data_IF_967904988067
#
_entry.id   IF_967904988067
#
_cell.length_a   1.000
_cell.length_b   1.000
_cell.length_c   1.000
_cell.angle_alpha   90.00
_cell.angle_beta   90.00
_cell.angle_gamma   90.00
#
_symmetry.space_group_name_H-M   'P 1'
#
loop_
_entity.id
_entity.type
_entity.pdbx_description
1 polymer ?
#
# COMPACT_ATOMS: atom_id res chain seq x y z
N UNK A 1 7.19 19.29 -2.25
CA UNK A 1 8.82 19.56 -3.31
C UNK A 1 8.76 20.74 -3.36
N UNK A 2 9.99 21.03 -4.06
CA UNK A 2 10.68 22.56 -4.31
C UNK A 2 9.92 22.91 -5.51
N UNK A 3 9.08 24.10 -5.70
CA UNK A 3 8.02 24.36 -6.27
C UNK A 3 9.02 24.34 -7.94
N UNK A 4 10.21 24.62 -7.79
CA UNK A 4 11.43 25.39 -9.25
C UNK A 4 11.28 24.16 -10.04
N UNK A 5 11.27 23.22 -9.71
CA UNK A 5 11.03 21.78 -10.14
C UNK A 5 9.92 21.63 -11.30
N UNK A 6 8.90 22.54 -11.25
CA UNK A 6 7.99 22.22 -11.91
C UNK A 6 8.11 23.20 -13.33
N UNK A 7 8.69 24.39 -13.20
CA UNK A 7 9.34 24.96 -14.10
C UNK A 7 10.13 24.58 -15.05
N UNK A 8 10.81 23.93 -14.67
CA UNK A 8 12.23 23.73 -15.04
C UNK A 8 12.07 23.24 -17.20
N UNK A 9 12.81 23.75 -17.58
CA UNK A 9 13.25 22.75 -18.77
C UNK A 9 14.19 21.95 -18.49
N UNK A 10 13.68 20.76 -19.24
CA UNK A 10 13.90 19.43 -18.77
C UNK A 10 15.36 19.26 -19.51
N UNK A 11 15.84 19.85 -20.59
CA UNK A 11 16.83 19.48 -21.72
C UNK A 11 17.70 20.27 -20.96
N UNK A 12 17.72 21.59 -20.63
CA UNK A 12 18.72 22.13 -20.29
C UNK A 12 19.45 21.60 -18.49
N UNK A 13 18.33 20.81 -17.72
CA UNK A 13 18.54 20.78 -16.47
C UNK A 13 19.42 19.18 -16.51
N UNK A 14 19.17 18.17 -17.69
CA UNK A 14 19.80 17.37 -18.20
C UNK A 14 21.41 17.88 -18.13
N UNK A 15 21.39 18.57 -19.15
CA UNK A 15 22.97 19.37 -19.72
C UNK A 15 23.48 19.70 -18.41
N UNK A 16 22.98 20.14 -17.79
CA UNK A 16 23.62 20.68 -16.10
C UNK A 16 24.18 19.44 -15.26
N UNK A 17 23.17 18.92 -15.12
CA UNK A 17 23.33 17.37 -14.50
C UNK A 17 24.73 16.88 -15.08
N UNK A 18 24.46 16.36 -16.43
CA UNK A 18 25.52 15.53 -16.75
C UNK A 18 27.12 16.75 -16.71
N UNK A 19 26.85 18.11 -16.47
CA UNK A 19 28.49 18.43 -16.55
C UNK A 19 29.06 18.50 -15.10
N UNK A 20 28.06 18.75 -14.12
CA UNK A 20 28.57 18.81 -12.73
C UNK A 20 28.70 16.92 -12.12
N UNK A 21 28.13 16.25 -13.09
CA UNK A 21 28.02 14.88 -12.85
C UNK A 21 29.98 14.56 -13.56
N UNK A 22 30.34 15.00 -14.65
CA UNK A 22 31.40 15.03 -15.34
C UNK A 22 32.55 15.69 -14.52
N UNK A 23 32.13 16.34 -13.69
CA UNK A 23 33.10 17.01 -12.88
C UNK A 23 33.19 16.24 -11.20
N UNK A 24 32.43 15.98 -10.86
CA UNK A 24 32.83 14.64 -9.55
C UNK A 24 34.13 14.11 -9.44
N UNK A 25 34.19 13.51 -8.39
CA UNK A 25 35.64 12.76 -8.05
C UNK A 25 35.33 11.40 -8.68
N UNK A 26 36.44 10.94 -8.94
CA UNK A 26 36.93 9.13 -9.61
C UNK A 26 35.84 8.30 -8.42
N UNK A 27 35.80 8.64 -7.35
CA UNK A 27 35.44 7.71 -6.30
C UNK A 27 34.05 7.31 -6.38
N UNK A 28 32.85 8.70 -6.40
CA UNK A 28 31.87 9.17 -6.70
C UNK A 28 31.26 8.12 -8.08
N UNK A 29 31.98 8.24 -8.86
CA UNK A 29 31.82 7.81 -10.08
C UNK A 29 32.24 6.14 -10.38
N UNK A 30 32.85 5.80 -9.44
CA UNK A 30 32.85 4.63 -9.02
C UNK A 30 31.62 3.34 -8.15
N UNK A 31 30.93 4.57 -7.56
CA UNK A 31 29.52 4.69 -6.71
C UNK A 31 29.01 4.41 -7.43
N UNK A 32 28.17 5.67 -8.41
CA UNK A 32 27.07 5.94 -8.51
C UNK A 32 26.83 6.15 -10.21
N UNK A 33 26.27 5.44 -10.81
CA UNK A 33 26.40 5.79 -12.46
C UNK A 33 25.64 7.27 -12.95
N UNK A 34 25.67 7.53 -13.97
CA UNK A 34 24.89 8.81 -14.43
C UNK A 34 23.47 8.51 -14.59
N UNK A 35 22.93 7.47 -14.92
CA UNK A 35 21.94 6.39 -15.38
C UNK A 35 21.26 6.70 -13.83
N UNK A 36 21.66 6.19 -12.79
CA UNK A 36 21.12 6.35 -11.73
C UNK A 36 20.71 7.73 -10.97
N UNK A 37 21.58 8.63 -10.96
CA UNK A 37 21.46 10.23 -10.98
C UNK A 37 20.10 10.62 -11.76
N UNK A 38 20.21 9.93 -13.13
CA UNK A 38 19.11 10.57 -14.07
C UNK A 38 18.21 9.87 -13.27
N UNK A 39 17.85 9.47 -12.72
CA UNK A 39 16.61 8.43 -12.64
C UNK A 39 16.12 9.19 -11.52
N UNK A 40 17.15 9.75 -10.15
CA UNK A 40 16.89 10.49 -9.32
C UNK A 40 16.43 11.80 -9.72
N UNK A 41 16.66 12.15 -10.36
CA UNK A 41 16.50 13.81 -10.75
C UNK A 41 14.90 13.05 -11.60
N UNK A 42 14.63 12.80 -12.79
CA UNK A 42 13.13 12.40 -13.25
C UNK A 42 12.31 11.65 -12.27
N UNK A 43 13.04 11.63 -11.15
CA UNK A 43 11.18 10.94 -10.17
C UNK A 43 10.88 12.10 -9.26
N UNK A 44 11.80 12.63 -9.11
CA UNK A 44 11.93 14.04 -8.23
C UNK A 44 11.16 15.23 -9.03
N UNK A 45 11.40 15.27 -10.29
CA UNK A 45 10.10 16.25 -11.02
C UNK A 45 8.96 15.46 -11.02
N UNK A 46 8.94 14.25 -11.93
CA UNK A 46 7.38 13.97 -11.71
C UNK A 46 7.01 13.56 -10.69
N UNK A 47 7.25 13.70 -9.20
CA UNK A 47 6.67 13.91 -7.83
C UNK A 47 6.45 15.13 -8.12
N UNK A 48 6.77 16.38 -7.87
CA UNK A 48 6.64 17.53 -7.74
C UNK A 48 5.24 17.98 -8.58
N UNK A 49 5.60 17.50 -9.49
CA UNK A 49 4.21 17.94 -10.57
C UNK A 49 3.23 16.99 -10.40
N UNK A 50 3.27 15.92 -10.10
CA UNK A 50 2.22 15.08 -9.56
C UNK A 50 1.24 15.82 -8.31
N UNK A 51 2.66 16.08 -7.05
CA UNK A 51 1.82 17.00 -5.97
C UNK A 51 1.14 18.17 -6.15
N UNK A 52 1.88 18.79 -7.20
CA UNK A 52 1.13 19.91 -7.43
C UNK A 52 -0.17 20.20 -8.31
N UNK A 53 -0.10 18.89 -9.01
CA UNK A 53 -1.54 18.56 -9.87
C UNK A 53 -2.50 18.33 -8.71
N UNK A 54 -2.54 17.35 -7.58
CA UNK A 54 -3.02 17.69 -6.65
C UNK A 54 -3.62 18.68 -5.96
N UNK A 55 -2.63 19.13 -5.81
CA UNK A 55 -3.17 20.34 -4.89
C UNK A 55 -3.75 21.16 -5.66
N UNK A 56 -3.65 21.73 -6.79
CA UNK A 56 -4.45 22.10 -7.61
C UNK A 56 -5.26 22.06 -7.66
N UNK A 57 -5.77 20.57 -7.78
CA UNK A 57 -7.43 20.18 -7.45
C UNK A 57 -8.16 20.11 -6.52
N UNK A 58 -7.42 19.89 -5.03
CA UNK A 58 -8.07 20.37 -4.23
C UNK A 58 -8.11 21.37 -3.54
N UNK A 59 -7.25 22.63 -4.21
CA UNK A 59 -7.80 23.96 -4.25
C UNK A 59 -9.18 24.00 -5.11
N UNK A 60 -9.12 23.42 -6.33
CA UNK A 60 -10.64 24.06 -7.35
C UNK A 60 -11.73 23.28 -6.36
N UNK A 61 -11.75 22.03 -5.20
CA UNK A 61 -12.64 21.67 -4.98
C UNK A 61 -12.83 22.30 -3.79
N UNK A 62 -12.07 22.83 -2.76
CA UNK A 62 -11.76 23.52 -1.63
C UNK A 62 -13.19 24.04 -1.10
N UNK A 63 -14.03 23.42 -0.13
CA UNK A 63 -15.68 23.71 0.55
C UNK A 63 -16.13 22.97 -0.76
N UNK A 64 -16.19 22.75 -1.79
CA UNK A 64 -17.31 21.65 -2.47
C UNK A 64 -17.48 20.44 -1.29
N UNK A 65 -18.70 19.88 -1.68
CA UNK A 65 -18.98 18.42 -1.09
C UNK A 65 -18.86 17.76 -2.43
N UNK A 66 -18.86 16.63 -2.79
CA UNK A 66 -18.48 15.63 -4.32
C UNK A 66 -18.09 14.40 -3.56
N UNK A 67 -18.37 13.71 -4.95
CA UNK A 67 -19.17 12.11 -4.85
C UNK A 67 -18.16 11.55 -5.65
N UNK A 68 -17.23 10.55 -5.16
CA UNK A 68 -15.99 9.81 -6.54
C UNK A 68 -17.18 8.31 -7.01
N UNK A 69 -17.23 8.12 -8.07
CA UNK A 69 -17.87 7.31 -8.28
C UNK A 69 -17.16 5.74 -8.80
N UNK A 70 -17.36 4.93 -7.79
CA UNK A 70 -16.63 3.93 -8.01
C UNK A 70 -17.00 2.92 -9.03
N UNK A 71 -16.19 2.18 -9.25
CA UNK A 71 -16.02 0.93 -10.58
C UNK A 71 -15.29 -0.26 -9.79
N UNK A 72 -15.91 -1.16 -10.61
CA UNK A 72 -15.68 -2.64 -10.09
C UNK A 72 -14.73 -3.20 -11.21
N UNK A 73 -13.51 -4.10 -10.74
CA UNK A 73 -12.81 -4.94 -11.53
C UNK A 73 -13.35 -6.11 -11.85
N UNK A 74 -13.76 -7.06 -12.90
CA UNK A 74 -14.27 -7.93 -12.61
C UNK A 74 -13.84 -9.17 -11.56
N UNK A 75 -13.48 -9.36 -10.69
CA UNK A 75 -13.04 -9.66 -9.21
C UNK A 75 -13.72 -9.00 -8.59
N UNK A 76 -14.69 -8.09 -8.54
CA UNK A 76 -15.17 -7.14 -7.54
C UNK A 76 -14.35 -6.28 -6.73
N UNK A 77 -13.20 -6.32 -6.91
CA UNK A 77 -12.29 -4.96 -5.74
C UNK A 77 -12.70 -3.49 -6.24
N UNK A 78 -13.19 -2.73 -5.33
CA UNK A 78 -13.36 -1.48 -6.19
C UNK A 78 -12.55 -0.59 -6.11
N UNK A 79 -12.68 0.36 -7.43
CA UNK A 79 -11.56 1.25 -8.16
C UNK A 79 -12.10 2.43 -8.42
N UNK A 80 -11.55 4.02 -7.98
CA UNK A 80 -12.04 5.03 -8.23
C UNK A 80 -11.07 5.71 -9.33
N UNK A 81 -11.47 6.10 -10.41
CA UNK A 81 -10.77 6.99 -11.24
C UNK A 81 -10.45 8.36 -11.28
N UNK A 82 -9.19 9.11 -11.67
CA UNK A 82 -8.47 10.46 -11.33
C UNK A 82 -7.39 10.18 -10.06
N UNK A 83 -7.27 11.18 -9.76
CA UNK A 83 -5.89 11.64 -8.40
C UNK A 83 -6.04 12.00 -7.09
N UNK A 84 -7.22 12.42 -7.19
CA UNK A 84 -7.66 12.91 -6.10
C UNK A 84 -8.98 12.27 -4.97
N UNK A 85 -8.56 10.93 -4.77
CA UNK A 85 -9.37 10.00 -4.09
C UNK A 85 -8.39 8.99 -2.98
N UNK A 86 -9.32 8.67 -2.36
CA UNK A 86 -8.46 7.90 -0.99
C UNK A 86 -7.77 6.36 -1.82
N UNK A 87 -7.59 5.76 -2.90
CA UNK A 87 -6.48 4.61 -3.07
C UNK A 87 -5.08 5.32 -3.60
N UNK A 88 -5.49 6.76 -3.73
CA UNK A 88 -3.90 7.44 -3.59
C UNK A 88 -3.19 7.51 -2.68
N UNK A 89 -1.93 8.46 -2.86
CA UNK A 89 -0.83 8.17 -2.40
C UNK A 89 -1.67 9.17 -0.83
N UNK A 90 -0.46 9.18 0.64
CA UNK A 90 -0.53 10.02 1.46
C UNK A 90 -1.12 11.36 1.63
N UNK A 91 -0.26 12.33 0.61
CA UNK A 91 -0.94 13.29 0.10
C UNK A 91 -2.73 13.57 -0.40
N UNK A 92 -2.79 12.81 -1.05
CA UNK A 92 -4.10 12.55 -1.31
C UNK A 92 -5.10 12.22 -0.76
N UNK A 93 -4.89 11.33 0.20
CA UNK A 93 -5.84 11.25 1.11
C UNK A 93 -5.87 12.29 2.16
N UNK A 94 -4.75 13.13 2.68
CA UNK A 94 -5.02 14.08 4.18
C UNK A 94 -5.79 15.41 3.08
N UNK A 95 -6.05 15.11 2.24
CA UNK A 95 -7.08 16.36 1.41
C UNK A 95 -8.53 16.14 1.47
N UNK A 96 -9.11 15.03 1.94
CA UNK A 96 -10.27 14.72 1.63
C UNK A 96 -10.62 14.03 3.27
N UNK A 97 -12.02 15.02 3.26
CA UNK A 97 -12.69 14.54 4.35
C UNK A 97 -14.02 13.94 3.85
N UNK A 98 -14.93 13.15 4.54
CA UNK A 98 -16.34 13.43 5.04
C UNK A 98 -17.03 14.41 5.58
N UNK A 99 -17.84 14.50 4.59
CA UNK A 99 -19.07 15.47 4.97
C UNK A 99 -19.66 15.39 5.86
N UNK A 100 -19.09 16.04 7.57
CA UNK A 100 -19.37 15.56 8.84
C UNK A 100 -21.20 16.32 8.67
N UNK A 101 -21.63 17.10 7.87
CA UNK A 101 -22.84 17.96 8.34
C UNK A 101 -23.79 16.79 8.47
N UNK A 102 -23.93 16.03 7.24
CA UNK A 102 -24.92 15.05 6.98
C UNK A 102 -24.90 13.99 8.48
N UNK A 103 -23.71 13.95 8.87
CA UNK A 103 -23.70 12.89 9.93
C UNK A 103 -24.30 13.55 11.38
N UNK A 104 -23.40 14.82 11.55
CA UNK A 104 -23.83 15.25 12.98
C UNK A 104 -25.62 15.75 12.77
N UNK A 105 -25.92 16.47 12.06
CA UNK A 105 -27.31 16.84 11.65
C UNK A 105 -27.99 15.78 12.13
N UNK A 106 -28.16 14.55 11.84
CA UNK A 106 -29.40 13.37 11.77
C UNK A 106 -28.97 12.34 12.46
N UNK A 107 -27.66 12.44 12.92
CA UNK A 107 -27.46 12.26 14.67
C UNK A 107 -27.98 12.71 15.74
N UNK A 108 -29.32 12.14 16.30
CA UNK A 108 -29.93 12.92 17.54
C UNK A 108 -28.67 13.52 18.59
N UNK A 109 -27.11 13.05 18.40
CA UNK A 109 -26.49 13.06 19.21
C UNK A 109 -26.14 14.24 19.69
N UNK A 110 -26.79 15.19 20.43
CA UNK A 110 -26.02 16.40 21.15
C UNK A 110 -24.58 15.60 21.88
N UNK A 111 -23.63 15.94 21.17
CA UNK A 111 -22.29 15.45 21.91
C UNK A 111 -22.03 15.38 23.55
N UNK A 112 -22.48 14.54 24.16
CA UNK A 112 -22.23 15.05 25.42
C UNK A 112 -20.78 15.09 25.76
N UNK A 113 -20.15 15.80 26.19
CA UNK A 113 -18.90 15.94 26.64
C UNK A 113 -18.47 14.63 27.01
N UNK A 114 -18.17 13.74 27.75
CA UNK A 114 -17.67 12.00 27.49
C UNK A 114 -17.79 11.45 26.06
N UNK A 115 -19.00 12.03 25.16
CA UNK A 115 -18.72 11.43 23.62
C UNK A 115 -17.67 12.15 23.02
N UNK A 116 -17.58 13.63 22.98
CA UNK A 116 -16.42 14.05 22.37
C UNK A 116 -14.70 13.93 22.82
N UNK A 117 -14.85 13.34 24.70
CA UNK A 117 -13.44 12.74 25.28
C UNK A 117 -13.25 11.56 24.16
N UNK A 118 -14.16 10.87 23.90
CA UNK A 118 -14.16 9.20 23.24
C UNK A 118 -13.97 9.50 22.38
N UNK A 119 -14.58 10.26 21.35
CA UNK A 119 -13.84 10.32 19.71
C UNK A 119 -12.51 10.89 20.07
N UNK A 120 -12.25 12.04 20.54
CA UNK A 120 -11.01 12.51 20.76
C UNK A 120 -10.43 11.52 21.19
N UNK A 121 -10.34 10.47 21.69
CA UNK A 121 -9.43 9.16 22.06
C UNK A 121 -9.00 8.67 20.67
N UNK A 122 -10.16 8.17 20.06
CA UNK A 122 -9.97 7.54 18.96
C UNK A 122 -9.65 7.90 17.77
N UNK A 123 -9.43 9.33 17.54
CA UNK A 123 -8.91 10.21 16.54
C UNK A 123 -7.01 10.08 16.97
N UNK A 124 -7.14 10.42 18.41
CA UNK A 124 -5.45 10.40 18.85
C UNK A 124 -4.65 9.35 18.40
N UNK A 125 -5.95 8.02 18.90
CA UNK A 125 -4.97 7.00 18.35
C UNK A 125 -5.07 6.13 16.91
N UNK A 126 -6.00 6.70 15.96
CA UNK A 126 -6.23 6.63 14.93
C UNK A 126 -4.82 7.31 13.90
N UNK A 127 -4.74 8.71 14.66
CA UNK A 127 -3.42 9.47 14.42
C UNK A 127 -2.36 8.95 14.50
N UNK A 128 -1.71 8.24 15.56
CA UNK A 128 -0.90 8.26 16.34
C UNK A 128 -0.76 6.91 15.00
N UNK A 129 -1.22 5.64 14.42
CA UNK A 129 -1.20 4.98 13.47
C UNK A 129 -0.32 5.69 12.30
N UNK A 130 -0.98 6.98 11.83
CA UNK A 130 0.10 7.40 10.59
C UNK A 130 1.30 8.05 11.18
N UNK A 131 2.27 8.19 12.35
CA UNK A 131 3.13 8.20 12.88
C UNK A 131 3.86 7.26 12.69
N UNK A 132 3.78 6.32 13.39
CA UNK A 132 4.51 4.98 13.67
C UNK A 132 3.77 3.54 13.53
N UNK A 133 3.77 2.25 13.53
CA UNK A 133 3.59 1.31 13.39
C UNK A 133 3.33 0.94 14.85
N UNK A 134 2.47 0.37 15.64
CA UNK A 134 2.57 -0.34 17.21
C UNK A 134 2.17 -1.61 17.35
N UNK A 135 2.79 -2.33 18.01
CA UNK A 135 2.01 -4.07 18.19
C UNK A 135 1.48 -4.83 19.24
N UNK A 136 0.11 -3.34 20.13
CA UNK A 136 -0.74 -2.96 21.22
C UNK A 136 -1.38 -2.39 21.13
N UNK A 137 -2.41 -2.33 21.88
CA UNK A 137 -3.38 -1.80 22.26
C UNK A 137 -3.51 -0.33 21.57
N UNK A 138 -4.74 0.61 21.13
CA UNK A 138 -5.03 1.66 20.71
C UNK A 138 -4.59 2.31 21.82
N UNK A 139 -5.03 2.22 23.10
CA UNK A 139 -4.27 3.15 23.74
C UNK A 139 -2.72 3.72 24.08
N UNK A 140 -1.92 2.44 23.69
CA UNK A 140 -0.41 3.16 23.31
C UNK A 140 -0.23 3.92 22.34
N UNK A 141 -1.29 3.76 21.03
CA UNK A 141 -0.93 4.85 20.23
C UNK A 141 -1.48 6.36 20.69
N UNK A 142 -2.67 6.13 21.21
CA UNK A 142 -3.51 7.04 21.55
C UNK A 142 -2.44 8.22 22.48
N UNK A 143 -1.77 7.30 24.02
CA UNK A 143 -0.89 7.88 24.59
C UNK A 143 0.17 8.59 24.21
N UNK A 144 1.07 7.90 22.99
CA UNK A 144 1.91 8.15 21.93
C UNK A 144 1.79 9.20 21.15
N UNK A 145 0.65 9.61 20.85
CA UNK A 145 -0.09 11.23 20.70
C UNK A 145 0.07 12.48 21.43
N UNK A 146 -0.14 11.42 22.28
CA UNK A 146 -0.34 13.25 23.61
C UNK A 146 0.97 13.45 24.41
N UNK A 147 1.07 12.21 24.57
CA UNK A 147 2.87 12.67 25.56
C UNK A 147 4.04 12.96 24.46
N UNK A 148 4.55 12.29 23.52
CA UNK A 148 5.70 12.05 22.74
C UNK A 148 5.30 13.36 21.94
N UNK A 149 4.57 13.69 21.17
CA UNK A 149 4.31 14.38 20.30
C UNK A 149 3.67 15.73 20.21
N UNK A 150 2.16 15.59 21.04
CA UNK A 150 1.55 16.86 20.80
C UNK A 150 2.75 17.83 21.91
N UNK A 151 3.05 17.27 23.31
CA UNK A 151 3.96 18.02 24.07
C UNK A 151 5.30 18.47 23.31
N UNK A 152 5.61 17.67 22.90
CA UNK A 152 6.80 17.76 22.02
C UNK A 152 6.82 19.19 20.56
N UNK A 153 5.14 19.26 20.34
CA UNK A 153 5.34 20.12 19.15
C UNK A 153 4.58 21.30 20.12
N UNK A 154 4.52 21.36 21.03
CA UNK A 154 4.34 22.60 22.12
C UNK A 154 5.53 23.27 22.64
N UNK A 155 7.04 22.54 23.02
CA UNK A 155 8.07 22.62 23.16
C UNK A 155 8.74 23.09 22.25
N UNK A 156 8.56 22.93 20.76
CA UNK A 156 9.02 23.28 19.58
C UNK A 156 9.17 24.42 19.46
N UNK A 157 7.48 25.00 19.81
CA UNK A 157 6.69 26.51 19.79
C UNK A 157 7.91 26.92 20.27
N UNK A 158 8.16 26.94 21.75
CA UNK A 158 8.51 27.61 23.19
C UNK A 158 9.84 28.48 22.53
N UNK A 159 10.92 27.35 21.35
CA UNK A 159 11.75 27.69 20.60
C UNK A 159 12.04 28.41 19.68
N UNK A 160 11.08 28.18 19.00
CA UNK A 160 10.50 28.72 17.29
C UNK A 160 9.57 30.34 17.90
N UNK A 161 10.53 31.70 17.59
CA UNK A 161 9.84 32.98 17.78
C UNK A 161 8.77 32.82 17.55
N UNK A 162 7.36 33.57 18.35
CA UNK A 162 6.07 33.45 17.88
C UNK A 162 5.66 33.95 16.44
N UNK A 163 6.12 33.30 15.46
CA UNK A 163 5.57 33.81 14.45
C UNK A 163 4.33 34.57 14.52
N UNK A 164 3.85 35.78 13.79
CA UNK A 164 3.32 36.76 13.59
C UNK A 164 1.78 36.74 13.40
N UNK A 165 1.25 35.53 12.88
CA UNK A 165 0.15 34.90 11.88
C UNK A 165 -0.69 34.80 12.45
N UNK A 166 -0.80 35.51 13.93
CA UNK A 166 -2.57 35.00 14.58
C UNK A 166 -2.48 36.30 15.45
N UNK A 167 -3.70 36.53 15.82
CA UNK A 167 -3.62 37.27 17.08
C UNK A 167 -3.66 37.29 18.42
N UNK A 168 -3.62 35.66 18.32
CA UNK A 168 -3.30 35.19 19.58
C UNK A 168 -1.55 35.02 19.90
N UNK A 169 -0.87 35.20 19.30
CA UNK A 169 0.40 34.68 19.00
C UNK A 169 1.27 33.34 19.14
N UNK A 170 0.39 32.40 18.68
CA UNK A 170 0.71 30.98 18.94
C UNK A 170 0.70 30.65 17.51
N UNK A 171 1.67 29.96 16.59
CA UNK A 171 1.28 29.83 15.28
C UNK A 171 2.29 28.51 15.39
N UNK A 172 1.40 27.18 15.45
CA UNK A 172 1.83 25.72 15.83
C UNK A 172 2.26 25.56 14.23
N UNK A 173 1.94 25.65 13.16
CA UNK A 173 2.35 25.50 11.77
C UNK A 173 3.92 25.10 11.45
N UNK A 174 4.82 25.49 11.91
CA UNK A 174 5.90 25.16 11.33
C UNK A 174 6.66 23.43 12.42
N UNK A 175 5.96 23.72 13.91
CA UNK A 175 6.05 22.68 14.51
C UNK A 175 5.51 21.51 14.13
N UNK A 176 4.29 22.29 13.47
CA UNK A 176 3.33 20.65 13.04
C UNK A 176 4.29 20.12 11.52
N UNK A 177 4.69 20.88 10.76
CA UNK A 177 5.28 20.80 9.78
C UNK A 177 6.36 20.34 9.60
N UNK A 178 7.33 20.21 11.01
CA UNK A 178 8.40 19.98 11.07
C UNK A 178 8.49 18.50 11.81
N UNK A 179 7.44 18.43 12.69
CA UNK A 179 7.36 16.93 13.33
C UNK A 179 6.74 16.11 12.59
N UNK A 180 5.89 16.55 11.35
CA UNK A 180 4.99 15.53 10.17
C UNK A 180 6.19 14.92 9.38
N UNK A 181 7.25 15.80 9.45
CA UNK A 181 8.36 14.97 8.02
C UNK A 181 8.76 13.75 8.60
N UNK A 182 8.78 13.71 9.74
CA UNK A 182 9.77 12.49 10.94
C UNK A 182 8.23 10.94 10.51
N UNK A 183 7.18 11.15 10.25
CA UNK A 183 6.27 10.51 10.38
C UNK A 183 6.03 9.64 8.94
N UNK A 184 5.53 8.09 9.49
CA UNK A 184 5.44 7.32 8.23
C UNK A 184 4.26 7.77 7.37
N UNK A 185 3.44 8.24 7.58
CA UNK A 185 2.52 9.15 6.65
C UNK A 185 2.28 10.48 7.08
N UNK A 186 3.41 11.51 6.63
CA UNK A 186 3.59 12.72 6.83
C UNK A 186 2.17 13.29 6.61
N UNK A 187 1.76 13.51 5.36
CA UNK A 187 0.69 14.67 5.36
C UNK A 187 -1.08 14.23 6.04
N UNK A 188 -1.41 12.78 6.09
CA UNK A 188 -2.05 12.21 7.05
C UNK A 188 -1.47 12.64 8.47
N UNK A 189 -0.73 12.47 8.89
CA UNK A 189 -0.42 13.12 10.41
C UNK A 189 -0.89 14.37 10.63
N UNK A 190 0.07 15.31 9.59
CA UNK A 190 0.00 16.77 9.59
C UNK A 190 -1.48 16.95 9.94
N UNK A 191 -2.92 16.33 9.37
CA UNK A 191 -3.89 16.32 9.09
C UNK A 191 -4.49 16.09 10.45
N UNK A 192 -3.78 15.24 11.33
CA UNK A 192 -4.61 14.87 12.64
C UNK A 192 -3.79 15.71 13.26
N UNK A 193 -2.98 16.46 13.88
CA UNK A 193 -2.49 17.24 13.87
C UNK A 193 -2.99 18.26 14.01
N UNK A 194 -2.89 19.11 12.50
CA UNK A 194 -4.40 20.42 12.64
C UNK A 194 -5.45 20.37 13.23
N UNK A 195 -6.02 18.79 13.01
CA UNK A 195 -7.25 18.66 14.06
C UNK A 195 -6.98 19.04 15.18
N UNK A 196 -6.31 18.38 16.19
CA UNK A 196 -6.16 19.41 17.46
C UNK A 196 -5.02 20.76 17.46
N UNK A 197 -4.77 21.24 17.07
CA UNK A 197 -4.42 22.10 17.01
C UNK A 197 -4.70 23.88 16.47
N UNK A 198 -5.05 23.29 15.51
CA UNK A 198 -5.97 24.66 14.94
C UNK A 198 -7.72 24.57 14.56
N UNK A 199 -8.22 23.17 15.08
CA UNK A 199 -9.27 22.14 14.75
C UNK A 199 -9.81 21.88 16.12
N UNK A 200 -9.41 22.06 16.94
CA UNK A 200 -9.94 21.39 18.45
C UNK A 200 -11.57 21.59 18.58
N UNK A 201 -11.87 22.52 18.38
CA UNK A 201 -13.58 23.02 18.34
C UNK A 201 -14.05 23.17 17.33
N UNK A 202 -13.85 22.43 16.70
CA UNK A 202 -14.27 22.12 14.70
C UNK A 202 -14.42 20.48 14.56
N UNK A 203 -15.98 20.33 15.63
CA UNK A 203 -16.79 19.32 15.67
C UNK A 203 -16.74 18.59 14.18
N UNK A 204 -17.07 19.05 12.92
CA UNK A 204 -17.13 18.96 11.87
C UNK A 204 -15.75 18.53 10.75
N UNK A 205 -14.47 19.18 11.45
CA UNK A 205 -13.37 18.61 11.14
C UNK A 205 -12.93 17.35 11.58
N UNK A 206 -13.50 17.36 13.22
CA UNK A 206 -12.64 16.17 13.41
C UNK A 206 -13.75 15.04 13.01
N UNK A 207 -14.85 15.04 13.01
CA UNK A 207 -15.61 13.69 12.77
C UNK A 207 -15.09 13.66 11.07
N UNK A 208 -14.94 14.74 10.25
CA UNK A 208 -15.11 14.12 9.12
C UNK A 208 -13.61 13.22 8.71
N UNK A 209 -12.45 13.51 9.85
CA UNK A 209 -11.06 12.70 9.38
C UNK A 209 -11.81 11.34 9.18
N UNK A 210 -11.23 10.94 8.31
CA UNK A 210 -10.92 9.25 7.79
C UNK A 210 -10.25 8.46 8.86
N UNK A 211 -11.15 7.72 9.39
CA UNK A 211 -9.96 6.40 10.62
C UNK A 211 -9.77 5.31 9.27
N UNK A 212 -8.77 4.96 8.99
CA UNK A 212 -8.55 3.73 8.09
C UNK A 212 -8.18 2.56 9.30
N UNK A 213 -8.57 1.55 8.90
CA UNK A 213 -8.99 0.03 9.58
C UNK A 213 -8.53 -0.85 8.23
N UNK A 214 -6.92 -1.99 8.46
CA UNK A 214 -6.00 -2.36 7.46
C UNK A 214 -6.54 -3.44 8.05
N UNK A 215 -6.87 -4.93 7.15
CA UNK A 215 -6.68 -6.20 7.32
C UNK A 215 -5.51 -6.71 7.03
N UNK A 216 -5.22 -7.27 8.20
CA UNK A 216 -3.38 -7.55 8.18
C UNK A 216 -2.96 -8.85 7.22
N UNK A 217 -2.57 -8.81 6.09
CA UNK A 217 -2.18 -9.89 5.36
C UNK A 217 -4.21 -11.02 4.98
N UNK A 218 -4.67 -10.01 4.17
CA UNK A 218 -6.24 -10.59 4.27
C UNK A 218 -5.93 -11.76 3.12
N UNK A 219 -5.25 -12.39 2.22
CA UNK A 219 -4.74 -13.96 2.22
C UNK A 219 -4.52 -14.43 2.81
N UNK A 220 -4.15 -14.68 3.71
CA UNK A 220 -3.51 -15.19 4.98
C UNK A 220 -4.64 -15.35 6.07
N UNK A 221 -5.55 -14.51 6.08
CA UNK A 221 -6.65 -14.77 6.95
C UNK A 221 -7.54 -15.24 6.18
N UNK A 222 -7.84 -15.29 4.81
CA UNK A 222 -8.80 -15.88 3.97
C UNK A 222 -8.19 -17.22 4.05
N UNK A 223 -6.85 -17.55 3.90
CA UNK A 223 -6.53 -18.88 3.86
C UNK A 223 -6.75 -19.33 5.39
N UNK A 224 -6.35 -18.90 6.56
CA UNK A 224 -6.61 -19.39 7.69
C UNK A 224 -8.07 -19.98 8.11
N UNK A 225 -9.13 -19.03 7.47
CA UNK A 225 -10.10 -19.21 7.72
C UNK A 225 -10.72 -20.12 6.79
N UNK A 226 -10.15 -20.37 5.25
CA UNK A 226 -11.13 -22.12 4.57
C UNK A 226 -10.47 -23.38 4.64
N UNK A 227 -9.13 -23.20 5.96
CA UNK A 227 -8.40 -24.12 6.05
C UNK A 227 -8.56 -24.82 7.40
N UNK A 228 -9.95 -23.73 8.03
CA UNK A 228 -9.95 -23.62 9.61
C UNK A 228 -8.68 -23.59 10.42
N UNK A 229 -7.73 -23.49 9.99
CA UNK A 229 -6.15 -23.48 10.58
C UNK A 229 -5.90 -22.58 11.65
N UNK A 230 -6.71 -23.00 12.78
CA UNK A 230 -6.34 -21.99 14.42
C UNK A 230 -5.21 -21.55 14.39
N UNK A 231 -3.74 -22.10 14.24
CA UNK A 231 -2.33 -21.54 14.28
C UNK A 231 -2.27 -20.23 13.68
N UNK A 232 -2.51 -20.39 11.85
CA UNK A 232 -2.37 -18.86 10.91
C UNK A 232 -3.65 -18.45 11.40
N UNK A 233 -4.75 -18.78 12.23
CA UNK A 233 -5.79 -17.77 12.43
C UNK A 233 -5.42 -16.79 13.62
N UNK A 234 -4.58 -17.32 14.48
CA UNK A 234 -3.36 -16.58 15.66
C UNK A 234 -2.66 -15.68 15.09
N UNK A 235 -1.64 -15.87 14.36
CA UNK A 235 -0.86 -15.63 13.75
C UNK A 235 -0.88 -14.15 13.07
N UNK A 236 -2.43 -14.06 12.46
CA UNK A 236 -3.33 -13.38 11.35
C UNK A 236 -4.26 -12.51 11.79
N UNK A 237 -4.15 -12.47 13.20
CA UNK A 237 -5.02 -11.73 13.76
C UNK A 237 -7.20 -11.71 13.31
N UNK A 238 -6.70 -13.27 12.50
CA UNK A 238 -8.80 -13.63 12.45
C UNK A 238 -9.22 -14.08 13.84
N UNK A 239 -8.65 -14.56 14.89
CA UNK A 239 -8.94 -14.77 16.28
C UNK A 239 -8.21 -14.33 17.24
N UNK A 240 -8.57 -13.65 18.57
CA UNK A 240 -7.42 -13.29 19.27
C UNK A 240 -6.84 -14.28 20.06
N UNK A 241 -5.93 -13.94 20.22
CA UNK A 241 -4.79 -14.97 21.13
C UNK A 241 -5.17 -14.96 22.58
N UNK A 242 -5.43 -16.02 23.29
CA UNK A 242 -5.95 -16.17 24.77
C UNK A 242 -4.89 -15.45 25.62
N UNK A 243 -3.37 -16.21 25.24
CA UNK A 243 -2.48 -15.53 26.22
C UNK A 243 -1.63 -14.36 26.20
N UNK A 244 -2.25 -13.52 24.73
CA UNK A 244 -1.60 -12.05 24.88
C UNK A 244 -2.88 -11.05 23.54
N UNK A 245 -4.03 -10.90 24.69
CA UNK A 245 -5.10 -10.57 24.07
C UNK A 245 -5.07 -9.31 23.08
N UNK A 246 -3.98 -8.04 24.30
CA UNK A 246 -4.00 -7.14 23.45
C UNK A 246 -2.45 -7.28 22.59
N UNK A 247 -2.13 -7.99 22.37
CA UNK A 247 -1.13 -8.20 20.94
C UNK A 247 -1.29 -8.59 19.54
N UNK A 248 -0.70 -7.45 18.51
CA UNK A 248 -1.06 -7.44 17.35
C UNK A 248 -0.12 -8.46 16.63
N UNK A 249 -0.41 -9.51 16.34
CA UNK A 249 0.35 -10.89 15.40
C UNK A 249 0.59 -10.28 14.09
N UNK A 250 2.19 -10.76 14.02
CA UNK A 250 2.93 -9.95 12.28
C UNK A 250 3.04 -11.28 11.70
N UNK A 251 2.36 -11.75 10.86
CA UNK A 251 2.60 -12.96 10.07
C UNK A 251 3.77 -13.15 9.41
N UNK A 252 4.39 -11.98 9.37
CA UNK A 252 5.53 -11.77 8.24
C UNK A 252 6.72 -12.12 9.13
N UNK A 253 6.49 -11.52 10.70
CA UNK A 253 8.13 -11.66 11.44
C UNK A 253 7.29 -13.66 11.70
N UNK A 254 6.41 -13.92 11.91
CA UNK A 254 6.59 -15.33 12.07
C UNK A 254 7.08 -15.91 10.80
N UNK A 255 6.38 -15.67 10.35
CA UNK A 255 6.78 -16.43 8.57
C UNK A 255 8.89 -16.32 8.09
N UNK A 256 9.22 -15.40 8.62
CA UNK A 256 10.34 -14.61 8.70
C UNK A 256 11.59 -15.74 10.12
N UNK A 257 11.38 -15.70 10.97
CA UNK A 257 11.75 -16.73 11.98
C UNK A 257 11.73 -18.19 11.32
N UNK A 258 10.80 -18.16 11.40
CA UNK A 258 10.56 -19.84 10.10
C UNK A 258 11.13 -19.83 9.46
N UNK A 259 11.40 -19.13 8.39
CA UNK A 259 12.20 -19.25 7.34
C UNK A 259 13.65 -19.24 7.56
N UNK A 260 13.98 -18.45 8.25
CA UNK A 260 15.64 -18.23 9.22
C UNK A 260 15.62 -19.59 9.30
N UNK A 261 14.79 -20.10 10.78
CA UNK A 261 15.06 -21.94 10.67
C UNK A 261 14.89 -22.79 9.76
N UNK A 262 14.21 -22.77 8.68
CA UNK A 262 14.20 -23.34 7.53
C UNK A 262 15.38 -23.83 6.96
N UNK A 263 16.35 -22.34 6.60
CA UNK A 263 17.30 -22.46 6.19
C UNK A 263 18.79 -22.58 6.51
N UNK A 264 18.84 -22.23 8.20
CA UNK A 264 19.81 -22.93 8.80
C UNK A 264 19.98 -24.22 8.56
N UNK A 265 18.94 -25.58 8.54
CA UNK A 265 18.47 -26.83 8.03
C UNK A 265 19.10 -27.24 6.85
N UNK A 266 19.18 -26.16 5.86
CA UNK A 266 19.12 -26.49 4.54
C UNK A 266 20.85 -26.94 4.28
N UNK A 267 21.20 -27.98 3.14
CA UNK A 267 22.80 -27.99 3.21
C UNK A 267 23.34 -26.81 1.92
N UNK A 268 23.46 -26.07 3.05
CA UNK A 268 24.29 -24.84 1.78
C UNK A 268 25.71 -24.24 2.99
N UNK A 269 26.59 -24.14 2.17
CA UNK A 269 27.62 -23.28 2.67
C UNK A 269 27.49 -22.41 4.26
N UNK A 270 28.18 -22.44 5.04
CA UNK A 270 27.67 -21.63 6.20
C UNK A 270 28.00 -20.16 5.84
N UNK A 271 28.66 -19.16 5.13
CA UNK A 271 28.88 -17.97 4.33
C UNK A 271 27.95 -17.79 3.85
N UNK A 272 26.59 -19.10 2.78
CA UNK A 272 25.85 -18.67 2.61
C UNK A 272 24.71 -18.42 3.54
N UNK A 273 24.57 -19.15 4.32
CA UNK A 273 23.63 -18.79 5.65
C UNK A 273 23.19 -17.75 6.11
N UNK A 274 24.64 -17.43 7.16
CA UNK A 274 25.41 -16.16 7.52
C UNK A 274 24.74 -15.01 7.09
N UNK A 275 25.02 -15.07 5.37
CA UNK A 275 25.02 -14.03 4.77
C UNK A 275 23.13 -13.82 4.71
N UNK A 276 22.51 -14.82 4.50
CA UNK A 276 21.25 -14.87 4.14
C UNK A 276 20.14 -14.39 5.05
N UNK A 277 20.75 -15.08 6.44
CA UNK A 277 20.36 -14.76 7.49
C UNK A 277 20.49 -13.10 8.37
N UNK A 278 21.54 -12.40 7.65
CA UNK A 278 21.83 -11.21 7.71
C UNK A 278 20.60 -10.16 6.98
N UNK A 279 20.43 -10.67 5.83
CA UNK A 279 19.69 -9.51 4.77
C UNK A 279 18.36 -10.23 4.55
N UNK A 280 18.04 -11.14 5.05
CA UNK A 280 16.26 -11.58 5.75
C UNK A 280 15.77 -10.70 6.71
N UNK A 281 14.98 -10.04 6.52
CA UNK A 281 14.21 -8.81 7.24
C UNK A 281 12.65 -8.98 7.07
N UNK A 282 11.82 -8.51 7.74
CA UNK A 282 10.15 -8.12 7.28
C UNK A 282 9.91 -8.04 6.09
N UNK A 283 10.86 -6.81 5.92
CA UNK A 283 10.35 -6.02 4.65
C UNK A 283 10.73 -7.35 3.32
N UNK A 284 11.63 -7.68 3.32
CA UNK A 284 12.06 -8.69 1.98
C UNK A 284 10.89 -9.94 2.22
N UNK A 285 10.81 -10.48 3.26
CA UNK A 285 9.88 -11.43 3.58
C UNK A 285 8.41 -11.21 3.11
N UNK A 286 7.73 -9.69 3.07
CA UNK A 286 6.37 -9.61 2.99
C UNK A 286 6.75 -9.40 1.34
N UNK A 287 7.65 -8.72 0.66
CA UNK A 287 8.27 -8.39 -0.59
C UNK A 287 7.97 -9.92 -1.50
N UNK A 288 8.32 -10.97 -0.66
CA UNK A 288 8.72 -12.60 -1.47
C UNK A 288 6.96 -12.95 -0.97
N UNK A 289 6.99 -13.58 -0.01
CA UNK A 289 5.62 -14.12 0.80
C UNK A 289 3.78 -13.29 -0.14
N UNK A 290 3.85 -12.40 0.06
CA UNK A 290 2.90 -11.96 -0.38
C UNK A 290 2.42 -12.03 -1.60
N UNK A 291 3.12 -11.36 -2.28
CA UNK A 291 2.93 -12.13 -3.99
C UNK A 291 2.64 -13.77 -4.55
N UNK A 292 3.62 -14.42 -3.67
CA UNK A 292 3.99 -15.90 -4.35
C UNK A 292 2.23 -16.84 -3.65
N UNK A 293 1.04 -16.06 -2.62
CA UNK A 293 0.13 -16.57 -2.47
C UNK A 293 -0.40 -16.16 -3.86
N UNK A 294 -0.34 -14.70 -3.92
CA UNK A 294 -1.61 -14.43 -5.20
C UNK A 294 -0.60 -14.93 -6.19
N UNK A 295 0.27 -16.09 -6.59
CA UNK A 295 0.38 -16.60 -7.85
C UNK A 295 1.45 -16.41 -8.45
N UNK A 296 2.58 -15.18 -7.93
CA UNK A 296 3.79 -15.02 -8.37
C UNK A 296 4.54 -15.91 -8.41
N UNK A 297 5.62 -16.11 -9.55
CA UNK A 297 6.72 -17.41 -10.10
C UNK A 297 7.82 -16.94 -9.45
N UNK A 298 8.52 -18.39 -9.11
CA UNK A 298 9.69 -17.98 -8.61
C UNK A 298 10.54 -17.29 -9.74
N UNK A 299 10.75 -17.25 -10.80
CA UNK A 299 11.41 -16.33 -11.98
C UNK A 299 11.61 -14.91 -11.47
N UNK A 300 10.08 -14.82 -11.06
CA UNK A 300 9.72 -13.45 -10.49
C UNK A 300 10.14 -12.77 -9.35
N UNK A 301 10.35 -13.69 -8.73
CA UNK A 301 10.79 -13.39 -6.89
C UNK A 301 12.00 -13.71 -6.69
N UNK A 302 13.10 -14.24 -7.93
CA UNK A 302 14.39 -14.04 -7.54
C UNK A 302 14.45 -12.71 -8.44
N UNK A 303 14.27 -11.86 -9.37
CA UNK A 303 14.10 -10.62 -9.76
C UNK A 303 13.77 -9.60 -8.65
N UNK A 304 12.70 -10.25 -7.85
CA UNK A 304 12.78 -8.90 -6.66
C UNK A 304 13.54 -9.12 -5.52
N UNK A 305 14.12 -10.34 -5.06
CA UNK A 305 15.21 -10.62 -4.25
C UNK A 305 16.62 -9.75 -4.62
N UNK A 306 16.59 -10.36 -5.54
CA UNK A 306 17.86 -9.09 -6.61
C UNK A 306 17.93 -7.63 -6.32
N UNK A 307 16.17 -6.96 -7.02
CA UNK A 307 16.27 -5.64 -6.79
C UNK A 307 16.23 -5.38 -5.13
N UNK A 308 15.92 -6.36 -4.34
CA UNK A 308 15.59 -5.61 -2.73
C UNK A 308 17.17 -6.08 -2.03
N UNK A 309 17.74 -6.73 -2.48
CA UNK A 309 19.33 -6.96 -2.16
C UNK A 309 20.24 -6.32 -2.61
N UNK A 310 20.00 -5.53 -3.53
CA UNK A 310 21.04 -4.56 -4.53
C UNK A 310 21.67 -3.57 -3.61
N UNK A 311 20.54 -2.80 -2.61
CA UNK A 311 21.26 -2.29 -2.01
C UNK A 311 22.37 -1.81 -0.95
N UNK A 312 22.36 -3.47 -0.92
CA UNK A 312 23.54 -3.66 0.51
C UNK A 312 24.35 -4.40 -0.38
N UNK A 313 24.61 -5.37 -1.78
CA UNK A 313 25.81 -6.06 -2.18
C UNK A 313 24.63 -6.01 -3.57
N UNK A 314 25.69 -6.46 -4.90
CA UNK A 314 25.15 -6.74 -5.77
C UNK A 314 25.11 -8.56 -6.32
N UNK A 315 23.80 -8.88 -5.37
CA UNK A 315 23.60 -10.72 -6.20
C UNK A 315 24.28 -10.98 -7.14
N UNK A 316 24.20 -11.93 -8.00
CA UNK A 316 24.60 -12.32 -9.06
C UNK A 316 22.68 -12.98 -8.88
N UNK A 317 22.30 -13.66 -10.11
CA UNK A 317 20.88 -13.81 -10.40
C UNK A 317 20.51 -15.48 -10.05
N UNK A 318 21.87 -15.93 -10.44
CA UNK A 318 21.45 -17.19 -9.51
C UNK A 318 21.62 -16.99 -8.09
N UNK A 319 21.85 -16.65 -7.68
CA UNK A 319 21.92 -16.67 -5.86
C UNK A 319 20.71 -16.15 -5.64
N UNK A 320 20.05 -15.25 -6.51
CA UNK A 320 18.68 -14.24 -5.82
C UNK A 320 17.92 -15.92 -6.28
N UNK A 321 17.92 -16.59 -7.68
CA UNK A 321 17.21 -17.72 -7.78
C UNK A 321 17.16 -19.01 -7.03
N UNK A 322 18.53 -19.05 -6.03
CA UNK A 322 18.04 -20.19 -5.45
C UNK A 322 17.99 -19.73 -4.47
N UNK A 323 17.60 -18.70 -3.92
CA UNK A 323 16.99 -18.24 -2.24
C UNK A 323 15.78 -18.07 -3.27
N UNK A 324 15.04 -17.82 -4.27
CA UNK A 324 13.63 -17.90 -4.27
C UNK A 324 13.29 -19.13 -4.70
N UNK A 325 14.25 -20.40 -4.54
CA UNK A 325 14.07 -21.99 -5.06
C UNK A 325 13.64 -21.90 -3.42
N UNK A 326 14.46 -21.99 -2.65
CA UNK A 326 14.41 -22.09 -1.36
C UNK A 326 12.90 -21.84 -0.66
N UNK A 327 12.77 -20.42 -1.24
CA UNK A 327 11.34 -20.18 -0.25
C UNK A 327 10.31 -20.59 -1.05
N UNK A 328 10.13 -21.31 -2.12
CA UNK A 328 9.15 -21.80 -2.60
C UNK A 328 9.15 -23.32 -2.03
N UNK A 329 10.35 -24.15 -1.79
CA UNK A 329 10.38 -25.33 -0.95
C UNK A 329 9.98 -25.03 -0.18
N UNK A 330 10.27 -24.13 1.52
CA UNK A 330 9.73 -23.72 2.68
C UNK A 330 8.55 -23.24 2.61
N UNK A 331 7.77 -22.88 1.42
CA UNK A 331 6.33 -22.85 1.59
C UNK A 331 5.63 -24.03 1.12
N UNK A 332 6.14 -24.85 0.50
CA UNK A 332 5.94 -26.35 0.31
C UNK A 332 5.61 -27.34 1.62
N UNK A 333 6.57 -26.76 2.22
CA UNK A 333 6.70 -28.03 3.54
C UNK A 333 6.47 -27.82 5.01
N UNK A 334 6.44 -26.26 5.26
CA UNK A 334 6.02 -25.53 6.60
C UNK A 334 4.81 -25.25 6.13
N UNK A 335 3.72 -25.57 5.12
CA UNK A 335 2.61 -24.60 4.74
C UNK A 335 2.19 -25.13 3.89
N UNK A 336 2.33 -26.38 3.88
CA UNK A 336 1.89 -27.73 3.38
C UNK A 336 0.00 -27.82 2.82
N UNK A 337 -0.79 -27.41 3.81
CA UNK A 337 -1.64 -27.20 3.58
C UNK A 337 -2.53 -25.61 2.80
N UNK A 338 -1.98 -24.88 2.87
CA UNK A 338 -1.67 -23.76 2.10
C UNK A 338 -1.70 -24.06 0.50
N UNK A 339 -0.21 -24.64 0.29
CA UNK A 339 -0.03 -24.93 -1.03
C UNK A 339 -0.85 -26.27 -1.69
N UNK A 340 -1.20 -27.16 -0.93
CA UNK A 340 -2.45 -27.93 -1.38
C UNK A 340 -3.57 -27.24 -1.68
N UNK A 341 -3.95 -26.50 -1.01
CA UNK A 341 -5.22 -25.92 -1.62
C UNK A 341 -5.27 -24.62 -2.44
N UNK A 342 -3.78 -24.13 -3.16
CA UNK A 342 -3.75 -22.95 -3.83
C UNK A 342 -3.62 -24.61 -5.41
N UNK A 343 -3.02 -25.18 -5.40
CA UNK A 343 -3.42 -25.85 -6.16
C UNK A 343 -4.44 -26.78 -6.77
N UNK A 344 -4.86 -27.11 -5.14
CA UNK A 344 -6.86 -27.75 -5.51
C UNK A 344 -7.78 -26.69 -6.85
N UNK A 345 -7.15 -25.46 -6.03
CA UNK A 345 -8.04 -24.53 -7.09
C UNK A 345 -7.73 -24.50 -7.71
N UNK A 346 -6.62 -23.61 -8.62
CA UNK A 346 -6.01 -24.06 -9.47
C UNK A 346 -6.04 -24.71 -10.70
N UNK A 347 -6.42 -26.25 -10.01
CA UNK A 347 -6.82 -27.44 -11.04
C UNK A 347 -8.28 -27.36 -11.62
N UNK A 348 -8.99 -26.81 -11.29
CA UNK A 348 -10.42 -25.89 -11.53
C UNK A 348 -10.27 -24.91 -13.04
N UNK A 349 -9.17 -23.76 -12.96
CA UNK A 349 -8.81 -23.59 -13.92
C UNK A 349 -8.26 -24.28 -15.04
N UNK A 350 -7.57 -24.83 -14.36
CA UNK A 350 -6.92 -25.94 -15.90
C UNK A 350 -7.73 -27.13 -16.38
N UNK A 351 -8.69 -27.43 -15.73
CA UNK A 351 -9.30 -28.24 -16.22
C UNK A 351 -10.84 -27.35 -17.41
N UNK A 352 -11.50 -26.66 -16.65
CA UNK A 352 -12.32 -25.55 -17.46
C UNK A 352 -11.66 -25.27 -18.28
N UNK A 353 -10.01 -24.37 -18.32
CA UNK A 353 -9.84 -24.12 -19.69
C UNK A 353 -9.35 -25.39 -21.02
N UNK A 354 -8.86 -26.35 -20.39
CA UNK A 354 -8.65 -27.54 -20.71
C UNK A 354 -9.89 -27.91 -22.22
N UNK A 355 -11.11 -27.98 -21.11
CA UNK A 355 -12.49 -28.33 -21.91
C UNK A 355 -13.15 -27.05 -22.82
N UNK A 356 -11.92 -26.17 -22.74
CA UNK A 356 -12.16 -24.73 -23.77
C UNK A 356 -13.76 -23.99 -23.18
N UNK A 357 -13.61 -23.71 -21.60
CA UNK A 357 -14.58 -23.32 -20.79
C UNK A 357 -13.99 -21.94 -20.62
N UNK A 358 -14.57 -21.14 -19.60
CA UNK A 358 -13.81 -20.29 -18.80
C UNK A 358 -14.13 -20.62 -17.27
N UNK A 359 -13.58 -20.06 -16.35
CA UNK A 359 -14.08 -20.38 -14.65
C UNK A 359 -14.81 -19.02 -14.88
N UNK A 360 -16.32 -19.53 -14.14
CA UNK A 360 -16.92 -18.89 -13.51
C UNK A 360 -16.62 -18.40 -11.66
N UNK A 361 -16.84 -16.98 -11.60
CA UNK A 361 -17.07 -16.74 -9.87
C UNK A 361 -18.22 -16.71 -9.81
N UNK A 362 -18.79 -17.07 -8.64
CA UNK A 362 -20.25 -16.36 -8.07
C UNK A 362 -20.21 -15.94 -6.76
N UNK A 363 -20.58 -14.89 -6.53
CA UNK A 363 -21.03 -14.10 -5.26
C UNK A 363 -22.69 -13.67 -5.19
N UNK A 364 -23.41 -14.06 -3.95
CA UNK A 364 -24.52 -13.37 -3.52
C UNK A 364 -24.91 -12.31 -3.98
N UNK A 365 -24.04 -11.10 -4.75
CA UNK A 365 -24.16 -9.80 -5.39
C UNK A 365 -23.76 -9.76 -6.93
N UNK A 366 -23.06 -11.09 -7.55
CA UNK A 366 -22.88 -10.91 -9.16
C UNK A 366 -22.05 -12.23 -9.38
N UNK A 367 -22.03 -12.56 -10.56
CA UNK A 367 -21.26 -13.71 -11.50
C UNK A 367 -20.33 -13.20 -12.28
N UNK A 368 -19.23 -13.27 -12.19
CA UNK A 368 -17.75 -13.37 -13.44
C UNK A 368 -16.99 -14.31 -13.36
N UNK A 369 -17.12 -14.07 -15.33
CA UNK A 369 -16.23 -15.18 -15.94
C UNK A 369 -14.24 -14.65 -16.01
N UNK A 370 -13.49 -15.88 -15.23
CA UNK A 370 -12.18 -15.54 -16.01
C UNK A 370 -12.25 -16.50 -17.48
N UNK A 371 -12.20 -15.29 -18.31
CA UNK A 371 -11.72 -15.67 -19.92
C UNK A 371 -10.86 -15.31 -20.91
N UNK A 372 -9.25 -15.77 -20.23
CA UNK A 372 -8.39 -15.24 -20.70
C UNK A 372 -8.16 -15.92 -21.98
N UNK A 373 -7.95 -15.05 -23.00
CA UNK A 373 -7.58 -15.61 -24.51
C UNK A 373 -6.01 -15.22 -24.58
N UNK A 374 -5.39 -15.92 -25.57
CA UNK A 374 -3.54 -16.05 -26.13
C UNK A 374 -4.09 -14.79 -26.92
N UNK A 375 -2.95 -14.07 -26.69
CA UNK A 375 -2.55 -12.55 -27.06
C UNK A 375 -1.86 -12.43 -28.15
N UNK A 376 -2.37 -12.50 -29.62
CA UNK A 376 -1.65 -12.55 -30.71
C UNK A 376 -1.30 -10.89 -30.92
N UNK A 377 0.22 -10.92 -31.39
CA UNK A 377 0.67 -9.91 -31.83
C UNK A 377 0.87 -9.36 -33.84
N UNK A 378 0.17 -8.24 -34.05
CA UNK A 378 -0.20 -7.77 -35.09
C UNK A 378 0.75 -6.66 -35.23
N UNK A 379 1.50 -6.54 -36.36
CA UNK A 379 2.26 -5.03 -36.61
C UNK A 379 1.24 -4.42 -37.43
N UNK A 380 1.45 -2.94 -36.58
CA UNK A 380 0.34 -1.85 -37.51
C UNK A 380 1.56 -0.83 -38.05
N UNK A 381 1.00 -0.21 -39.14
CA UNK A 381 1.21 0.85 -39.14
C UNK A 381 0.69 2.43 -38.64
N UNK A 382 1.09 3.30 -37.62
CA UNK A 382 0.52 4.22 -37.47
C UNK A 382 1.12 5.80 -38.13
N UNK A 383 0.18 6.58 -38.47
CA UNK A 383 1.32 7.93 -38.72
C UNK A 383 0.89 8.71 -37.10
N UNK A 384 1.95 9.05 -37.19
CA UNK A 384 2.53 10.02 -36.14
C UNK A 384 2.68 11.68 -36.77
N UNK A 385 1.13 12.15 -36.46
CA UNK A 385 0.81 13.53 -36.91
C UNK A 385 1.55 14.90 -36.53
N UNK A 386 2.01 14.41 -34.80
CA UNK A 386 2.96 15.49 -34.20
C UNK A 386 4.20 15.47 -34.99
N UNK A 387 5.09 14.26 -35.14
CA UNK A 387 6.28 14.16 -35.80
C UNK A 387 6.56 13.89 -37.63
N UNK A 388 4.95 13.68 -37.80
CA UNK A 388 4.85 13.60 -39.43
C UNK A 388 5.22 12.34 -39.75
N UNK A 389 5.94 11.39 -39.18
CA UNK A 389 6.39 10.16 -40.10
C UNK A 389 5.31 8.64 -39.31
N UNK A 390 5.83 7.98 -40.09
CA UNK A 390 5.54 6.95 -40.50
C UNK A 390 5.75 5.93 -39.16
N UNK A 391 5.42 5.04 -37.93
CA UNK A 391 5.57 4.41 -36.87
C UNK A 391 5.00 3.25 -37.62
N UNK A 392 6.49 1.93 -36.87
CA UNK A 392 5.68 0.77 -36.50
C UNK A 392 4.66 0.44 -35.11
N UNK A 393 3.87 0.25 -34.76
CA UNK A 393 3.83 -0.53 -33.61
C UNK A 393 3.09 -1.83 -33.58
N UNK A 394 3.36 -2.68 -32.55
CA UNK A 394 2.78 -3.94 -32.05
C UNK A 394 1.51 -3.70 -31.76
N UNK A 395 0.46 -4.11 -32.03
CA UNK A 395 -0.87 -4.32 -31.21
C UNK A 395 -0.61 -5.87 -30.54
N UNK A 396 -1.32 -5.86 -29.24
CA UNK A 396 -1.60 -7.32 -28.57
C UNK A 396 -3.26 -7.30 -28.84
N UNK A 397 -3.93 -8.40 -29.76
CA UNK A 397 -4.89 -8.30 -29.96
C UNK A 397 -5.38 -9.79 -29.21
N UNK A 398 -6.98 -10.18 -28.65
CA UNK A 398 -7.54 -11.55 -28.33
C UNK A 398 -7.52 -12.56 -29.50
N UNK A 399 -6.73 -13.64 -30.01
CA UNK A 399 -6.99 -14.86 -30.29
C UNK A 399 -8.41 -15.37 -29.84
N UNK A 400 -9.11 -16.93 -30.96
CA UNK A 400 -10.02 -17.38 -30.38
C UNK A 400 -9.65 -18.16 -29.36
N UNK A 401 -8.32 -18.60 -29.02
CA UNK A 401 -7.72 -19.34 -28.42
C UNK A 401 -7.73 -19.46 -27.04
N UNK A 402 -8.22 -20.27 -26.06
CA UNK A 402 -8.03 -19.70 -24.50
C UNK A 402 -6.79 -19.71 -24.07
N UNK A 403 -6.02 -19.20 -23.45
CA UNK A 403 -4.65 -18.70 -22.35
C UNK A 403 -4.58 -19.79 -21.25
N UNK A 404 -4.47 -21.27 -21.75
CA UNK A 404 -4.61 -22.49 -20.32
C UNK A 404 -3.83 -22.37 -18.93
N UNK A 405 -2.74 -22.16 -19.24
CA UNK A 405 -1.65 -21.53 -18.56
C UNK A 405 -1.72 -20.40 -17.40
N UNK A 406 -2.23 -19.26 -18.66
CA UNK A 406 -2.66 -17.85 -17.59
C UNK A 406 -3.85 -18.18 -16.91
N UNK A 407 -5.13 -19.13 -17.33
CA UNK A 407 -6.08 -19.77 -16.42
C UNK A 407 -5.96 -20.36 -15.24
N UNK A 408 -5.42 -21.39 -15.50
CA UNK A 408 -4.24 -21.78 -14.31
C UNK A 408 -3.89 -21.36 -13.42
N UNK A 409 -2.84 -20.88 -13.51
CA UNK A 409 -1.97 -20.07 -12.37
C UNK A 409 -2.87 -18.36 -12.03
N UNK A 410 -3.74 -17.93 -12.55
CA UNK A 410 -4.74 -17.04 -12.07
C UNK A 410 -6.07 -17.33 -11.16
N UNK A 411 -6.27 -18.58 -11.22
CA UNK A 411 -7.90 -19.30 -10.76
C UNK A 411 -7.54 -18.62 -9.22
N UNK A 412 -6.62 -18.91 -8.49
CA UNK A 412 -6.71 -19.08 -7.11
C UNK A 412 -6.54 -17.42 -6.56
N UNK A 413 -5.50 -17.01 -7.57
CA UNK A 413 -5.34 -15.10 -6.91
C UNK A 413 -6.82 -14.51 -7.10
N UNK A 414 -7.54 -14.86 -8.50
CA UNK A 414 -8.76 -13.88 -8.26
C UNK A 414 -9.93 -14.64 -7.53
N UNK A 415 -9.69 -15.68 -7.74
CA UNK A 415 -10.41 -16.24 -6.02
C UNK A 415 -10.32 -15.84 -4.70
N UNK A 416 -9.25 -15.24 -4.66
CA UNK A 416 -8.86 -15.25 -3.28
C UNK A 416 -8.99 -13.37 -3.22
N UNK A 417 -8.93 -12.44 -4.20
CA UNK A 417 -9.38 -11.14 -4.45
C UNK A 417 -11.12 -11.07 -4.74
N UNK A 418 -11.80 -12.06 -5.26
CA UNK A 418 -13.58 -11.81 -5.07
C UNK A 418 -14.11 -12.26 -3.80
N UNK A 419 -12.99 -12.74 -2.89
CA UNK A 419 -13.78 -13.00 -1.76
C UNK A 419 -13.36 -12.14 -0.89
N UNK A 420 -11.88 -11.73 -0.89
CA UNK A 420 -11.86 -10.06 0.01
C UNK A 420 -12.37 -9.08 -0.43
N UNK A 421 -12.43 -8.71 -2.10
CA UNK A 421 -13.97 -7.65 -2.36
C UNK A 421 -15.56 -8.08 -1.81
N UNK A 422 -15.90 -9.35 -1.83
CA UNK A 422 -17.16 -9.62 -0.91
C UNK A 422 -16.83 -9.24 0.47
N UNK A 423 -15.96 -9.76 1.26
CA UNK A 423 -15.80 -9.18 2.34
C UNK A 423 -16.02 -7.66 2.46
N UNK A 424 -15.26 -6.61 1.60
CA UNK A 424 -15.58 -5.47 1.53
C UNK A 424 -16.56 -5.16 1.57
N UNK A 425 -17.35 -5.53 0.56
CA UNK A 425 -19.12 -5.48 0.00
C UNK A 425 -19.90 -5.24 1.30
N UNK A 426 -19.52 -6.77 1.74
CA UNK A 426 -20.67 -6.90 3.48
C UNK A 426 -20.25 -6.00 4.32
N UNK A 427 -19.00 -5.54 4.34
CA UNK A 427 -18.94 -4.36 5.47
C UNK A 427 -19.00 -3.03 4.84
N UNK A 428 -19.30 -3.04 3.41
CA UNK A 428 -20.24 -1.70 3.44
C UNK A 428 -21.42 -1.52 3.44
N UNK A 429 -22.32 -2.61 3.67
CA UNK A 429 -23.60 -2.86 3.28
C UNK A 429 -24.11 -2.77 4.72
N UNK A 430 -23.18 -2.97 5.69
CA UNK A 430 -23.68 -3.09 6.74
C UNK A 430 -23.31 -1.73 7.09
N UNK A 431 -22.48 -1.04 6.84
CA UNK A 431 -22.01 0.31 7.18
C UNK A 431 -23.52 1.27 7.11
N UNK A 432 -24.01 0.75 6.13
CA UNK A 432 -24.97 1.35 5.23
C UNK A 432 -26.52 1.28 6.02
N UNK A 433 -26.46 0.11 6.52
CA UNK A 433 -27.38 0.00 7.55
C UNK A 433 -27.28 0.53 8.79
N UNK A 434 -26.13 1.29 9.14
CA UNK A 434 -25.85 2.14 9.90
C UNK A 434 -25.25 3.88 9.89
N UNK A 435 -25.86 3.86 8.88
CA UNK A 435 -26.03 5.24 8.10
C UNK A 435 -24.48 5.93 8.43
N UNK A 436 -23.64 5.15 8.53
CA UNK A 436 -22.46 5.67 8.66
C UNK A 436 -21.70 5.33 7.17
N UNK A 437 -21.02 6.39 6.85
CA UNK A 437 -20.00 6.77 5.77
C UNK A 437 -18.49 5.64 6.11
N UNK A 438 -18.40 5.45 4.57
CA UNK A 438 -17.49 4.58 4.16
C UNK A 438 -16.32 4.87 2.68
N UNK A 439 -15.29 4.08 2.61
CA UNK A 439 -14.91 4.00 1.87
C UNK A 439 -13.94 2.87 1.54
N UNK A 440 -13.49 2.30 0.67
CA UNK A 440 -12.86 1.02 0.74
C UNK A 440 -11.38 0.87 -0.27
N UNK A 441 -10.48 0.90 0.23
CA UNK A 441 -9.12 0.70 -0.63
C UNK A 441 -8.93 -0.75 -0.86
N UNK A 442 -9.39 -1.51 -2.15
CA UNK A 442 -9.51 -2.26 -2.65
C UNK A 442 -10.82 -2.92 -1.89
#
# INVERSE_FOLDING_TARGET
MPEFLLKINTNEIIDRVRRVYLEESQSFHNSVSLEAVMQILYTNIQRARYERTILEMASAYAGYTFYIPAFLDFRGRIYRSGILHFHERDLARSLILFDAKEFINNSQFVLAPHVIQEMLYYYRAAGGFHYKSFSTNPIDSANMFFTDVEKCVIEEVGDIQKDSCREDGFCYDSAIVITSAKAKNPFQWMMFLWGIFNKSEDSNFICGVPITQDASASAYQIMAYLLLNEPMAKRTNLITNSEKPDSIADVYSVIMDDLKSFLNKEDLPDSVKELYNEYIDRKLVKSIFMPIIYGKTEMSTAGNIKAALKPYFYPAYKESAVLASLCFKFLREYYKEMDHLIRLIRLIGWFASTCDSNVVYDTQFFSTCQDFLVKDSHIIWVYDKIRKKKRMVTLRLSSDKRDRKKTEVSTFMNFIHQKDALIAMKVVLNMQGLNAPIYTVH
#
